data_IF_456900255311
#
_entry.id   IF_456900255311
#
_cell.length_a   1.000
_cell.length_b   1.000
_cell.length_c   1.000
_cell.angle_alpha   90.00
_cell.angle_beta   90.00
_cell.angle_gamma   90.00
#
_symmetry.space_group_name_H-M   'P 1'
#
loop_
_entity.id
_entity.type
_entity.pdbx_description
1 polymer ?
#
# COMPACT_ATOMS: atom_id res chain seq x y z
N UNK A 1 -56.85 -7.70 -16.55
CA UNK A 1 -55.92 -8.50 -17.49
C UNK A 1 -55.10 -8.52 -16.62
N UNK A 2 -54.40 -10.32 -17.05
CA UNK A 2 -53.93 -11.37 -16.05
C UNK A 2 -52.63 -10.73 -16.06
N UNK A 3 -52.12 -10.73 -14.24
CA UNK A 3 -50.94 -11.54 -14.61
C UNK A 3 -50.34 -12.81 -14.37
N UNK A 4 -49.94 -13.64 -15.65
CA UNK A 4 -49.09 -14.53 -15.58
C UNK A 4 -47.91 -14.83 -15.06
N UNK A 5 -47.67 -15.56 -14.22
CA UNK A 5 -46.34 -16.07 -13.82
C UNK A 5 -46.21 -17.42 -14.69
N UNK A 6 -44.71 -16.89 -15.34
CA UNK A 6 -44.33 -18.06 -16.02
C UNK A 6 -42.97 -18.64 -15.44
N UNK A 7 -42.80 -19.65 -14.12
CA UNK A 7 -42.11 -20.22 -13.48
C UNK A 7 -42.42 -21.96 -14.97
N UNK A 8 -41.45 -22.04 -15.31
CA UNK A 8 -41.15 -23.32 -15.91
C UNK A 8 -39.41 -23.00 -16.47
N UNK A 9 -39.17 -24.26 -15.87
CA UNK A 9 -37.98 -24.65 -16.28
C UNK A 9 -36.44 -24.59 -15.49
N UNK A 10 -36.38 -25.16 -14.53
CA UNK A 10 -35.32 -25.87 -14.01
C UNK A 10 -34.95 -27.15 -14.40
N UNK A 11 -33.84 -26.56 -15.51
CA UNK A 11 -33.09 -27.30 -16.13
C UNK A 11 -31.96 -27.35 -15.29
N UNK A 12 -31.31 -28.36 -14.23
CA UNK A 12 -29.74 -28.65 -13.83
C UNK A 12 -29.03 -27.94 -14.88
N UNK A 13 -28.43 -26.42 -14.75
CA UNK A 13 -27.03 -25.57 -16.06
C UNK A 13 -25.51 -26.28 -14.94
N UNK A 14 -25.20 -27.31 -15.17
CA UNK A 14 -23.61 -27.42 -15.09
C UNK A 14 -23.02 -26.49 -15.27
N UNK A 15 -22.23 -26.80 -13.96
CA UNK A 15 -21.54 -25.55 -13.36
C UNK A 15 -19.67 -25.68 -14.27
N UNK A 16 -19.66 -25.31 -15.62
CA UNK A 16 -18.80 -24.53 -16.05
C UNK A 16 -18.93 -24.07 -17.50
N UNK A 17 -19.46 -22.92 -17.68
CA UNK A 17 -19.40 -21.75 -18.55
C UNK A 17 -17.83 -21.18 -18.26
N UNK A 18 -16.75 -21.34 -18.82
CA UNK A 18 -15.84 -20.88 -18.49
C UNK A 18 -16.26 -19.43 -19.16
N UNK A 19 -15.88 -18.21 -18.21
CA UNK A 19 -16.74 -16.42 -18.92
C UNK A 19 -15.66 -16.04 -19.46
N UNK A 20 -15.79 -16.28 -20.64
CA UNK A 20 -14.89 -15.48 -21.39
C UNK A 20 -14.83 -14.07 -21.36
N UNK A 21 -14.18 -13.42 -20.74
CA UNK A 21 -13.90 -11.79 -20.28
C UNK A 21 -13.36 -11.37 -21.53
N UNK A 22 -13.09 -11.63 -22.33
CA UNK A 22 -12.71 -10.81 -23.71
C UNK A 22 -13.96 -10.47 -24.39
N UNK A 23 -14.46 -11.62 -24.34
CA UNK A 23 -16.23 -11.74 -24.86
C UNK A 23 -17.29 -11.12 -24.40
N UNK A 24 -16.99 -10.57 -23.46
CA UNK A 24 -17.64 -10.16 -22.37
C UNK A 24 -17.22 -8.60 -22.12
N UNK A 25 -15.84 -7.87 -22.20
CA UNK A 25 -15.69 -6.61 -22.62
C UNK A 25 -15.96 -6.43 -24.12
N UNK A 26 -16.13 -7.26 -24.84
CA UNK A 26 -16.28 -6.48 -26.92
C UNK A 26 -17.70 -6.63 -26.39
N UNK A 27 -18.94 -6.91 -25.92
CA UNK A 27 -20.27 -7.45 -25.85
C UNK A 27 -20.37 -6.04 -25.28
N UNK A 28 -19.45 -5.75 -24.16
CA UNK A 28 -20.19 -4.22 -23.69
C UNK A 28 -19.02 -2.97 -24.28
N UNK A 29 -18.42 -2.69 -24.98
CA UNK A 29 -17.60 -2.28 -25.48
C UNK A 29 -18.72 -2.23 -27.05
N UNK A 30 -19.36 -2.51 -27.51
CA UNK A 30 -20.47 -2.92 -28.65
C UNK A 30 -21.85 -2.27 -27.64
N UNK A 31 -22.73 -3.11 -26.56
CA UNK A 31 -23.14 -1.91 -26.40
C UNK A 31 -23.05 -0.48 -26.03
N UNK A 32 -21.57 -0.17 -25.16
CA UNK A 32 -21.50 1.02 -25.33
C UNK A 32 -21.53 2.20 -26.46
N UNK A 33 -20.68 1.62 -27.41
CA UNK A 33 -20.71 2.01 -28.98
C UNK A 33 -22.00 2.39 -29.48
N UNK A 34 -22.97 1.51 -29.34
CA UNK A 34 -24.29 1.66 -29.88
C UNK A 34 -25.19 2.81 -29.41
N UNK A 35 -25.35 3.23 -27.76
CA UNK A 35 -25.90 3.82 -26.57
C UNK A 35 -25.09 5.25 -27.31
N UNK A 36 -23.98 5.11 -27.02
CA UNK A 36 -23.07 6.30 -27.31
C UNK A 36 -23.44 7.22 -28.68
N UNK A 37 -23.38 5.96 -30.01
CA UNK A 37 -24.06 6.69 -31.44
C UNK A 37 -25.85 6.99 -31.33
N UNK A 38 -26.47 6.70 -29.98
CA UNK A 38 -27.86 7.37 -29.74
C UNK A 38 -28.26 8.50 -28.93
N UNK A 39 -26.97 9.06 -28.48
CA UNK A 39 -27.04 9.52 -27.59
C UNK A 39 -27.02 11.15 -28.25
N UNK A 40 -25.20 10.78 -29.24
CA UNK A 40 -25.10 11.77 -30.46
C UNK A 40 -26.23 12.60 -31.14
N UNK A 41 -27.00 11.64 -31.81
CA UNK A 41 -28.14 11.27 -32.61
C UNK A 41 -29.26 12.37 -31.91
N UNK A 42 -28.86 11.86 -30.47
CA UNK A 42 -30.30 12.73 -29.80
C UNK A 42 -29.82 13.95 -29.42
N UNK A 43 -28.38 14.53 -28.97
CA UNK A 43 -27.32 15.36 -28.90
C UNK A 43 -28.26 16.57 -30.24
N UNK A 44 -27.78 15.90 -31.24
CA UNK A 44 -28.00 16.87 -32.66
C UNK A 44 -29.67 17.13 -32.91
N UNK A 45 -30.46 16.51 -32.63
CA UNK A 45 -32.16 16.58 -32.39
C UNK A 45 -32.33 17.77 -31.87
N UNK A 46 -32.04 17.61 -30.64
CA UNK A 46 -31.91 18.14 -28.87
C UNK A 46 -31.14 20.14 -29.69
N UNK A 47 -30.19 19.97 -30.42
CA UNK A 47 -29.88 21.46 -30.93
C UNK A 47 -30.47 22.03 -32.00
N UNK A 48 -30.92 21.08 -32.62
CA UNK A 48 -32.24 21.56 -34.32
C UNK A 48 -33.58 22.00 -33.44
N UNK A 49 -33.82 22.20 -31.83
CA UNK A 49 -35.32 22.22 -31.87
C UNK A 49 -34.83 23.80 -30.49
N UNK A 50 -35.03 24.75 -31.38
CA UNK A 50 -34.34 25.81 -31.32
C UNK A 50 -35.43 26.71 -29.85
N UNK A 51 -34.11 26.42 -28.76
CA UNK A 51 -34.16 27.54 -27.71
C UNK A 51 -33.53 27.14 -26.49
N UNK A 52 -32.53 27.22 -26.01
CA UNK A 52 -31.29 26.12 -25.13
C UNK A 52 -31.56 26.73 -23.74
N UNK A 53 -31.84 27.62 -23.23
CA UNK A 53 -31.26 27.54 -22.03
C UNK A 53 -31.65 26.73 -21.16
N UNK A 54 -33.10 25.48 -20.68
CA UNK A 54 -33.02 24.82 -19.31
C UNK A 54 -33.47 23.73 -19.59
N UNK A 55 -34.36 23.50 -20.68
CA UNK A 55 -35.27 22.31 -21.22
C UNK A 55 -34.03 21.19 -22.02
N UNK A 56 -33.61 21.73 -22.21
CA UNK A 56 -32.15 20.66 -22.78
C UNK A 56 -31.53 20.43 -21.88
N UNK A 57 -30.54 20.70 -21.24
CA UNK A 57 -29.78 20.46 -20.44
C UNK A 57 -30.57 19.34 -19.33
N UNK A 58 -31.83 19.79 -18.48
CA UNK A 58 -32.72 19.19 -17.82
C UNK A 58 -32.94 17.65 -18.85
N UNK A 59 -33.28 17.76 -19.78
CA UNK A 59 -33.72 16.64 -20.56
C UNK A 59 -32.25 15.35 -20.97
N UNK A 60 -30.94 16.16 -21.21
CA UNK A 60 -29.99 15.61 -21.06
C UNK A 60 -29.25 15.03 -19.40
N UNK A 61 -29.86 16.09 -18.48
CA UNK A 61 -29.39 15.32 -17.27
C UNK A 61 -30.41 14.32 -16.90
N UNK A 62 -31.57 14.25 -17.38
CA UNK A 62 -32.46 12.92 -16.94
C UNK A 62 -31.83 12.02 -17.43
N UNK A 63 -31.81 11.76 -19.16
CA UNK A 63 -31.32 10.66 -19.83
C UNK A 63 -30.00 10.15 -19.57
N UNK A 64 -29.04 11.01 -18.63
CA UNK A 64 -27.81 10.82 -18.50
C UNK A 64 -27.98 10.16 -17.09
N UNK A 65 -28.68 11.03 -16.11
CA UNK A 65 -29.35 10.22 -14.66
C UNK A 65 -30.02 8.43 -15.03
N UNK A 66 -30.83 8.63 -16.00
CA UNK A 66 -31.66 7.14 -16.04
C UNK A 66 -31.01 6.46 -16.89
N UNK A 67 -29.66 7.00 -17.74
CA UNK A 67 -28.72 5.72 -18.29
C UNK A 67 -28.05 5.51 -17.59
N UNK A 68 -27.37 6.17 -16.53
CA UNK A 68 -26.54 5.61 -15.10
C UNK A 68 -27.06 4.72 -14.31
N UNK A 69 -28.64 5.70 -14.02
CA UNK A 69 -29.65 4.00 -13.19
C UNK A 69 -29.97 2.48 -14.05
N UNK A 70 -29.95 2.72 -15.48
CA UNK A 70 -29.93 1.90 -16.26
C UNK A 70 -28.68 1.03 -16.28
N UNK A 71 -27.59 1.26 -16.18
CA UNK A 71 -26.25 0.71 -16.45
C UNK A 71 -25.30 0.45 -14.58
N UNK A 72 -26.41 0.77 -13.77
CA UNK A 72 -25.76 0.98 -12.84
C UNK A 72 -24.82 1.48 -11.70
N UNK A 73 -24.35 2.94 -12.88
CA UNK A 73 -23.96 3.84 -12.69
C UNK A 73 -24.09 4.80 -11.61
N UNK A 74 -24.93 5.24 -11.26
CA UNK A 74 -24.97 6.20 -10.03
C UNK A 74 -24.86 5.11 -8.88
N UNK A 75 -24.15 4.35 -9.23
CA UNK A 75 -23.84 3.84 -7.62
C UNK A 75 -22.32 4.69 -7.44
N UNK A 76 -22.39 5.86 -6.68
CA UNK A 76 -22.04 6.52 -5.76
C UNK A 76 -20.14 5.80 -5.35
N UNK A 77 -19.33 6.36 -5.12
CA UNK A 77 -17.84 5.93 -4.67
C UNK A 77 -18.54 5.15 -3.23
N UNK A 78 -19.83 6.08 -2.26
CA UNK A 78 -20.21 5.73 -1.37
C UNK A 78 -21.11 4.76 -1.21
N UNK A 79 -22.04 4.09 -2.50
CA UNK A 79 -22.93 3.10 -2.60
C UNK A 79 -22.45 2.21 -2.83
N UNK A 80 -20.91 2.21 -3.67
CA UNK A 80 -20.44 0.90 -4.13
C UNK A 80 -19.12 0.33 -2.62
N UNK A 81 -18.65 1.66 -1.82
CA UNK A 81 -18.06 1.16 -0.78
C UNK A 81 -18.98 0.58 0.37
N UNK A 82 -20.31 1.08 0.08
CA UNK A 82 -21.38 0.07 1.25
C UNK A 82 -21.71 -1.30 0.82
N UNK A 83 -22.16 -1.16 -0.37
CA UNK A 83 -22.03 -2.51 -0.83
C UNK A 83 -21.31 -3.77 -0.68
N UNK A 84 -20.05 -3.25 -0.81
CA UNK A 84 -18.75 -3.96 -0.80
C UNK A 84 -18.65 -4.26 0.90
N UNK A 85 -18.82 -3.72 1.48
CA UNK A 85 -19.11 -3.46 3.22
C UNK A 85 -19.99 -4.35 3.87
N UNK A 86 -21.34 -4.18 3.08
CA UNK A 86 -22.29 -5.10 3.83
C UNK A 86 -22.42 -6.41 3.27
N UNK A 87 -21.90 -6.94 2.13
CA UNK A 87 -20.72 -8.30 1.63
C UNK A 87 -19.63 -8.56 2.57
N UNK A 88 -19.13 -7.66 3.02
CA UNK A 88 -18.05 -8.04 4.11
C UNK A 88 -17.80 -7.36 5.19
N UNK A 89 -18.89 -7.95 6.10
CA UNK A 89 -19.56 -7.03 7.41
C UNK A 89 -18.08 -7.01 8.41
N UNK A 90 -17.27 -8.31 8.55
CA UNK A 90 -16.07 -8.13 9.42
C UNK A 90 -15.17 -7.60 9.33
N UNK A 91 -14.79 -6.88 8.20
CA UNK A 91 -13.41 -6.01 7.60
C UNK A 91 -12.54 -7.48 8.21
N UNK A 92 -11.15 -6.47 8.27
CA UNK A 92 -9.92 -7.27 8.21
C UNK A 92 -9.75 -8.34 9.12
N UNK A 93 -9.81 -9.73 9.00
CA UNK A 93 -9.68 -10.96 9.88
C UNK A 93 -8.39 -11.52 9.72
N UNK A 94 -8.09 -12.28 10.80
CA UNK A 94 -6.88 -13.46 10.69
C UNK A 94 -7.20 -14.29 10.02
N UNK A 95 -8.19 -15.04 9.44
CA UNK A 95 -8.56 -15.80 8.69
C UNK A 95 -8.14 -15.31 7.23
N UNK A 96 -8.49 -14.11 6.33
CA UNK A 96 -8.52 -13.17 5.40
C UNK A 96 -7.10 -13.30 4.74
N UNK A 97 -6.14 -12.57 6.42
CA UNK A 97 -4.79 -12.54 6.39
C UNK A 97 -4.22 -14.12 5.82
N UNK A 98 -4.81 -15.26 6.58
CA UNK A 98 -4.39 -16.39 6.24
C UNK A 98 -4.13 -16.87 4.82
N UNK A 99 -5.69 -16.51 4.32
CA UNK A 99 -5.89 -16.54 2.93
C UNK A 99 -4.90 -16.32 1.99
N UNK A 100 -4.56 -15.21 2.31
CA UNK A 100 -3.71 -14.62 1.09
C UNK A 100 -2.33 -14.93 1.04
N UNK A 101 -1.87 -15.65 2.71
CA UNK A 101 -0.17 -16.33 2.95
C UNK A 101 -0.34 -17.74 2.24
N UNK A 102 -1.93 -18.19 2.06
CA UNK A 102 -2.20 -19.77 1.38
C UNK A 102 -1.76 -19.73 0.02
N UNK A 103 -2.16 -18.56 -0.64
CA UNK A 103 -2.60 -18.07 -1.90
C UNK A 103 -0.92 -18.74 -2.52
N UNK A 104 -0.90 -19.46 -4.00
CA UNK A 104 -0.28 -20.29 -5.03
C UNK A 104 1.37 -18.82 -5.25
N UNK A 105 0.71 -17.54 -5.59
CA UNK A 105 1.78 -16.81 -5.64
C UNK A 105 2.78 -16.63 -4.45
N UNK A 106 1.99 -16.51 -3.18
CA UNK A 106 3.13 -16.37 -2.23
C UNK A 106 3.54 -17.70 -1.50
N UNK A 107 3.13 -18.45 -1.81
CA UNK A 107 4.11 -19.89 -1.22
C UNK A 107 5.05 -20.13 -2.33
N UNK A 108 4.87 -19.70 -3.55
CA UNK A 108 5.73 -20.03 -5.07
C UNK A 108 6.97 -19.45 -4.92
N UNK A 109 6.62 -17.86 -4.00
CA UNK A 109 7.62 -16.92 -4.29
C UNK A 109 8.50 -17.18 -3.11
N UNK A 110 8.04 -17.40 -1.62
CA UNK A 110 8.45 -17.89 -0.28
C UNK A 110 9.10 -19.09 -0.50
N UNK A 111 9.13 -20.35 -1.35
CA UNK A 111 9.76 -21.28 -1.88
C UNK A 111 10.91 -20.73 -2.67
N UNK A 112 10.74 -19.90 -3.93
CA UNK A 112 11.88 -19.27 -4.19
C UNK A 112 12.73 -18.58 -3.45
N UNK A 113 12.08 -17.91 -3.11
CA UNK A 113 13.54 -16.98 -1.64
C UNK A 113 13.85 -18.52 -1.00
N UNK A 114 13.26 -19.22 -0.24
CA UNK A 114 14.35 -20.39 0.12
C UNK A 114 15.38 -20.72 -0.50
N UNK A 115 15.16 -21.15 -2.02
CA UNK A 115 16.36 -21.66 -2.82
C UNK A 115 16.91 -20.56 -3.05
N UNK A 116 16.60 -19.80 -3.10
CA UNK A 116 18.05 -18.98 -3.59
C UNK A 116 19.00 -18.30 -1.96
N UNK A 117 18.00 -18.44 -1.11
CA UNK A 117 18.82 -18.44 -0.12
C UNK A 117 19.91 -19.56 -0.08
N UNK A 118 19.18 -20.98 -0.14
CA UNK A 118 20.39 -22.08 -0.20
C UNK A 118 21.15 -22.03 -1.04
N UNK A 119 21.35 -21.46 -2.28
CA UNK A 119 22.44 -21.01 -3.27
C UNK A 119 23.34 -19.59 -2.51
N UNK A 120 23.42 -18.96 -1.10
CA UNK A 120 23.83 -18.22 -0.73
C UNK A 120 23.47 -17.17 -1.56
N UNK A 121 22.66 -16.54 -2.46
CA UNK A 121 22.53 -15.61 -3.42
C UNK A 121 21.36 -14.73 -2.72
N UNK A 122 20.08 -14.91 -1.99
CA UNK A 122 19.65 -13.81 -1.33
C UNK A 122 19.82 -12.76 -0.65
N UNK A 123 19.83 -11.98 -1.09
CA UNK A 123 19.93 -10.18 -0.93
C UNK A 123 18.43 -10.17 -0.01
N UNK A 124 18.75 -9.31 1.27
CA UNK A 124 17.69 -8.43 1.66
C UNK A 124 17.28 -7.45 1.13
N UNK A 125 16.59 -7.09 0.62
CA UNK A 125 16.23 -5.97 -0.24
C UNK A 125 15.46 -5.17 0.18
N UNK A 126 15.63 -4.61 1.87
CA UNK A 126 15.55 -3.17 2.73
C UNK A 126 17.22 -3.00 2.52
N UNK A 127 17.97 -3.91 2.89
CA UNK A 127 19.23 -3.75 3.02
C UNK A 127 20.28 -3.84 2.14
N UNK A 128 19.92 -4.40 1.37
CA UNK A 128 21.06 -4.64 0.61
C UNK A 128 21.95 -5.89 0.24
N UNK A 129 22.31 -6.30 1.71
CA UNK A 129 22.98 -6.95 2.18
C UNK A 129 22.20 -8.36 1.85
N UNK A 130 23.94 -9.59 1.51
CA UNK A 130 23.72 -10.90 1.20
C UNK A 130 23.33 -11.87 2.77
N UNK A 131 22.29 -12.48 2.63
CA UNK A 131 21.32 -12.78 3.65
C UNK A 131 22.23 -14.78 3.37
N UNK A 132 22.66 -14.77 4.68
CA UNK A 132 23.41 -16.54 4.85
C UNK A 132 22.92 -17.11 5.17
N UNK A 133 23.69 -18.15 4.98
CA UNK A 133 22.64 -19.42 4.81
C UNK A 133 22.43 -19.80 6.82
N UNK A 134 22.64 -19.64 7.53
CA UNK A 134 22.35 -19.36 8.46
C UNK A 134 21.21 -18.68 9.40
N UNK A 135 21.01 -17.66 8.74
CA UNK A 135 20.24 -16.40 8.67
C UNK A 135 18.78 -16.86 8.69
N UNK A 136 17.69 -16.47 9.19
CA UNK A 136 16.29 -16.68 9.00
C UNK A 136 15.65 -15.02 8.29
N UNK A 137 15.06 -15.62 7.13
CA UNK A 137 14.95 -15.00 6.21
C UNK A 137 13.24 -14.76 6.05
N UNK A 138 12.10 -13.55 5.74
CA UNK A 138 10.78 -14.02 5.94
C UNK A 138 10.87 -13.28 4.31
N UNK A 139 9.56 -13.04 3.70
CA UNK A 139 8.84 -12.80 2.50
C UNK A 139 7.90 -11.55 3.24
N UNK A 140 8.18 -10.47 3.34
CA UNK A 140 7.50 -9.60 3.65
C UNK A 140 6.30 -8.49 2.93
N UNK A 141 5.54 -8.32 2.86
CA UNK A 141 4.41 -7.75 2.44
C UNK A 141 5.11 -5.64 2.76
N UNK A 142 5.47 -5.39 1.46
CA UNK A 142 6.34 -4.25 1.45
C UNK A 142 5.07 -3.28 1.84
N UNK A 143 3.81 -3.25 1.26
CA UNK A 143 2.27 -2.40 1.39
C UNK A 143 1.42 -3.83 2.71
N UNK A 144 1.54 -3.03 3.98
CA UNK A 144 0.60 -4.13 4.35
C UNK A 144 -0.56 -5.05 4.20
N UNK A 145 -1.09 -6.15 4.14
CA UNK A 145 -2.34 -6.89 3.65
C UNK A 145 -3.17 -6.07 3.98
N UNK A 146 -3.21 -5.43 5.50
CA UNK A 146 -4.31 -5.26 6.13
C UNK A 146 -4.81 -3.50 5.53
N UNK A 147 -3.65 -2.90 4.82
CA UNK A 147 -3.27 -1.50 4.59
C UNK A 147 -4.14 -1.88 3.09
N UNK A 148 -3.76 -2.89 2.21
CA UNK A 148 -4.54 -3.29 0.88
C UNK A 148 -5.95 -3.78 1.11
N UNK A 149 -6.33 -4.17 2.41
CA UNK A 149 -7.89 -4.67 2.79
C UNK A 149 -8.61 -3.49 2.80
N UNK A 150 -7.89 -2.26 3.42
CA UNK A 150 -8.83 -1.51 3.45
C UNK A 150 -8.81 -0.09 2.52
N UNK A 151 -8.10 0.12 1.44
CA UNK A 151 -7.89 0.49 0.40
C UNK A 151 -9.38 0.66 -0.59
N UNK A 152 -10.19 2.18 -0.03
CA UNK A 152 -11.45 2.14 -0.61
C UNK A 152 -11.40 2.09 -1.65
N UNK A 153 -10.43 2.45 -3.18
CA UNK A 153 -10.55 2.19 -4.92
C UNK A 153 -10.47 0.16 -4.99
N UNK A 154 -9.68 -0.40 -4.03
CA UNK A 154 -10.32 -1.54 -4.12
C UNK A 154 -11.16 -2.44 -3.74
N UNK A 155 -11.70 -1.66 -2.90
CA UNK A 155 -12.58 -2.15 -2.53
C UNK A 155 -14.30 -2.10 -3.54
N UNK A 156 -14.49 -0.68 -4.21
CA UNK A 156 -14.73 -0.12 -5.33
C UNK A 156 -14.57 -0.87 -6.26
N UNK A 157 -13.59 -1.21 -6.87
CA UNK A 157 -13.19 -1.82 -8.17
C UNK A 157 -13.13 -3.62 -7.69
N UNK A 158 -13.72 -4.08 -6.45
CA UNK A 158 -13.92 -5.51 -6.03
C UNK A 158 -12.74 -6.55 -6.45
N UNK A 159 -11.75 -6.08 -6.12
CA UNK A 159 -10.59 -6.38 -6.86
C UNK A 159 -10.26 -7.56 -5.39
N UNK A 160 -9.73 -8.67 -5.80
CA UNK A 160 -9.23 -9.43 -4.89
C UNK A 160 -7.92 -9.38 -3.82
N UNK A 161 -8.09 -8.68 -2.76
CA UNK A 161 -7.19 -8.22 -1.48
C UNK A 161 -5.57 -9.37 -1.53
N UNK A 162 -5.88 -10.61 -2.38
CA UNK A 162 -4.80 -11.36 -2.43
C UNK A 162 -4.00 -11.21 -3.69
N UNK A 163 -4.85 -10.90 -5.07
CA UNK A 163 -4.65 -10.23 -5.97
C UNK A 163 -3.39 -9.19 -6.28
N UNK A 164 -3.63 -8.01 -5.43
CA UNK A 164 -2.67 -7.22 -4.90
C UNK A 164 -1.85 -7.64 -4.07
N UNK A 165 -2.21 -7.89 -3.05
CA UNK A 165 -0.75 -8.13 -1.93
C UNK A 165 -0.02 -9.15 -2.26
N UNK A 166 -0.21 -10.20 -3.14
CA UNK A 166 0.70 -11.31 -3.43
C UNK A 166 1.63 -10.68 -4.68
N UNK A 167 1.29 -9.57 -5.20
CA UNK A 167 2.08 -8.53 -6.87
C UNK A 167 3.42 -9.12 -6.11
N UNK A 168 4.64 -9.50 -7.13
CA UNK A 168 6.07 -9.27 -6.85
C UNK A 168 6.67 -8.45 -6.32
N UNK A 169 6.21 -6.93 -6.58
CA UNK A 169 6.65 -5.57 -6.06
C UNK A 169 5.84 -5.51 -5.49
N UNK A 170 5.21 -6.33 -4.19
CA UNK A 170 4.66 -5.99 -2.92
C UNK A 170 5.51 -7.08 -1.98
N UNK A 171 5.78 -7.97 -2.62
CA UNK A 171 6.33 -8.90 -1.86
C UNK A 171 8.24 -9.05 -1.80
N UNK A 172 8.65 -8.57 -0.52
CA UNK A 172 10.44 -8.07 -0.24
C UNK A 172 11.00 -9.51 0.38
N UNK A 173 12.12 -9.82 0.11
CA UNK A 173 12.43 -10.80 1.05
C UNK A 173 13.55 -9.94 1.97
N UNK A 174 13.75 -10.43 3.50
CA UNK A 174 14.15 -9.32 3.89
C UNK A 174 14.21 -10.51 5.61
N UNK A 175 15.78 -9.94 6.52
CA UNK A 175 15.94 -10.73 7.40
C UNK A 175 14.73 -10.91 8.65
N UNK A 176 14.50 -11.87 9.31
CA UNK A 176 13.78 -12.45 10.05
C UNK A 176 13.62 -11.09 11.17
N UNK A 177 14.71 -10.52 11.75
CA UNK A 177 14.45 -9.64 12.90
C UNK A 177 14.23 -8.39 12.81
N UNK A 178 14.49 -7.48 11.72
CA UNK A 178 14.11 -6.55 11.18
C UNK A 178 12.07 -6.66 10.61
N UNK A 179 11.85 -7.48 9.96
CA UNK A 179 10.62 -8.11 9.26
C UNK A 179 9.47 -8.08 10.95
N UNK A 180 10.25 -8.65 11.94
CA UNK A 180 9.47 -9.26 13.30
C UNK A 180 9.81 -7.55 13.95
N UNK A 181 10.31 -6.93 13.94
CA UNK A 181 10.48 -5.53 14.59
C UNK A 181 9.57 -4.61 13.73
N UNK A 182 9.25 -5.17 12.54
CA UNK A 182 8.30 -3.80 11.61
C UNK A 182 7.27 -3.81 11.72
N UNK A 183 6.92 -5.21 11.71
CA UNK A 183 5.18 -5.90 12.09
C UNK A 183 4.26 -5.36 10.95
N UNK A 184 3.33 -4.36 11.38
CA UNK A 184 2.36 -4.76 10.76
C UNK A 184 2.55 -3.04 10.34
N UNK A 185 3.35 -1.91 10.78
CA UNK A 185 3.96 -1.11 10.37
C UNK A 185 4.52 -0.67 8.93
N UNK A 186 4.07 0.51 8.00
CA UNK A 186 4.75 0.72 6.82
C UNK A 186 6.40 1.29 7.18
N UNK A 187 6.92 0.64 5.95
CA UNK A 187 8.46 1.67 6.01
C UNK A 187 8.43 2.61 6.59
N UNK A 188 7.32 3.66 5.93
CA UNK A 188 7.89 5.13 6.66
C UNK A 188 7.10 5.48 7.97
N UNK A 189 6.17 4.54 8.51
CA UNK A 189 6.02 4.84 10.06
C UNK A 189 7.50 4.14 11.03
N UNK A 190 7.71 2.73 10.54
CA UNK A 190 8.94 1.98 10.85
C UNK A 190 9.97 3.34 11.23
N UNK A 191 10.19 4.40 10.81
CA UNK A 191 11.58 4.98 10.65
C UNK A 191 11.49 6.12 11.13
N UNK A 192 10.08 7.00 11.74
CA UNK A 192 10.31 7.90 12.37
C UNK A 192 9.87 8.08 13.88
N UNK A 193 9.79 6.91 14.39
CA UNK A 193 9.90 6.67 15.79
C UNK A 193 11.45 5.86 16.11
N UNK A 194 12.26 6.15 15.44
CA UNK A 194 13.89 5.45 15.65
C UNK A 194 14.10 5.48 16.67
N UNK A 195 14.55 6.83 17.18
CA UNK A 195 15.64 6.91 18.55
C UNK A 195 14.82 6.09 19.65
N UNK A 196 13.85 6.34 19.77
CA UNK A 196 12.83 5.77 20.81
C UNK A 196 13.17 4.41 20.75
N UNK A 197 12.86 3.52 19.48
CA UNK A 197 12.51 2.05 19.46
C UNK A 197 14.37 2.10 19.76
N UNK A 198 15.22 2.34 19.07
CA UNK A 198 16.63 1.97 19.36
C UNK A 198 17.17 2.09 20.79
N UNK A 199 16.69 3.05 21.60
CA UNK A 199 16.95 2.97 23.25
C UNK A 199 16.11 1.89 24.01
N UNK A 200 14.81 1.67 23.25
CA UNK A 200 14.05 0.95 23.96
C UNK A 200 14.79 -0.52 23.70
N UNK A 201 14.80 -1.05 22.78
CA UNK A 201 15.79 -2.53 21.80
C UNK A 201 16.86 -2.77 22.97
N UNK A 202 17.98 -1.59 22.66
CA UNK A 202 19.47 -1.46 23.71
C UNK A 202 18.64 -2.30 25.09
N UNK A 203 18.16 -1.62 25.48
CA UNK A 203 17.54 -2.09 26.61
C UNK A 203 17.66 -3.36 27.11
N UNK A 204 16.44 -3.81 26.01
CA UNK A 204 16.30 -5.14 26.06
C UNK A 204 17.08 -6.37 25.73
N UNK A 205 18.12 -5.83 25.84
CA UNK A 205 18.96 -7.11 24.46
C UNK A 205 19.73 -6.34 26.19
N UNK A 206 19.97 -5.53 26.55
CA UNK A 206 20.94 -5.59 28.10
C UNK A 206 20.29 -6.23 28.95
N UNK A 207 19.09 -6.38 29.64
CA UNK A 207 18.35 -7.09 30.36
C UNK A 207 18.62 -8.50 30.16
N UNK A 208 18.20 -8.95 28.67
CA UNK A 208 18.55 -10.68 28.01
C UNK A 208 20.00 -10.41 28.73
N UNK A 209 20.68 -9.50 28.34
CA UNK A 209 22.37 -10.36 28.29
C UNK A 209 22.50 -10.66 29.80
N UNK A 210 22.00 -10.09 30.79
CA UNK A 210 22.26 -9.72 32.14
C UNK A 210 21.31 -11.28 32.48
N UNK A 211 20.55 -11.46 31.66
CA UNK A 211 20.02 -13.18 32.17
C UNK A 211 20.72 -13.99 31.98
N UNK A 212 21.50 -13.84 30.89
CA UNK A 212 22.44 -15.06 29.78
C UNK A 212 23.25 -15.01 31.31
N UNK A 213 24.47 -14.32 31.56
CA UNK A 213 25.02 -14.00 32.18
C UNK A 213 24.69 -14.96 34.07
N UNK A 214 23.75 -14.78 34.45
CA UNK A 214 23.19 -15.56 35.26
C UNK A 214 22.70 -16.86 35.30
N UNK A 215 23.02 -17.42 33.89
CA UNK A 215 22.73 -18.61 34.06
C UNK A 215 23.92 -19.61 34.26
N UNK A 216 23.69 -20.85 35.06
CA UNK A 216 24.69 -21.93 34.44
C UNK A 216 25.25 -22.80 33.42
N UNK A 217 25.77 -22.17 32.46
CA UNK A 217 26.29 -22.47 31.47
C UNK A 217 27.41 -21.99 31.19
N UNK A 218 28.20 -22.41 30.04
CA UNK A 218 29.44 -22.35 29.91
C UNK A 218 29.56 -20.71 29.30
N UNK A 219 31.03 -19.82 29.70
CA UNK A 219 31.47 -18.96 29.10
C UNK A 219 31.33 -18.80 27.59
N UNK A 220 31.70 -19.54 26.97
CA UNK A 220 31.44 -19.90 25.42
C UNK A 220 29.82 -19.65 25.03
N UNK A 221 29.26 -20.51 25.62
CA UNK A 221 27.51 -20.48 25.52
C UNK A 221 27.21 -18.94 25.20
N UNK A 222 27.79 -18.38 26.70
CA UNK A 222 27.28 -17.05 27.20
C UNK A 222 27.80 -16.04 25.82
N UNK A 223 28.29 -16.16 25.66
CA UNK A 223 29.51 -15.36 24.61
C UNK A 223 28.33 -15.45 23.80
N UNK A 224 28.20 -16.88 23.09
CA UNK A 224 27.62 -16.94 21.62
C UNK A 224 26.02 -16.47 21.60
N UNK A 225 25.34 -16.45 23.23
CA UNK A 225 24.26 -15.77 23.21
C UNK A 225 23.93 -14.46 22.88
N UNK A 226 24.57 -13.41 23.45
CA UNK A 226 25.39 -12.29 23.78
C UNK A 226 25.72 -11.73 22.08
N UNK A 227 25.92 -12.55 21.77
CA UNK A 227 26.99 -11.92 19.99
C UNK A 227 25.08 -12.14 19.22
N UNK A 228 24.82 -13.48 19.17
CA UNK A 228 23.63 -13.28 18.65
C UNK A 228 22.42 -12.33 19.42
N UNK A 229 21.99 -11.88 20.11
CA UNK A 229 21.74 -11.02 20.59
C UNK A 229 21.79 -9.30 19.73
N UNK A 230 23.29 -9.08 20.12
CA UNK A 230 23.70 -7.93 19.23
C UNK A 230 23.71 -8.41 17.59
N UNK A 231 23.90 -9.16 17.05
CA UNK A 231 23.57 -9.37 15.76
C UNK A 231 22.12 -9.03 15.39
N UNK A 232 21.02 -9.45 16.26
CA UNK A 232 19.83 -9.27 16.32
C UNK A 232 19.03 -8.03 16.17
N UNK A 233 19.97 -6.90 17.12
CA UNK A 233 19.80 -5.48 17.51
C UNK A 233 20.68 -4.53 16.25
N UNK A 234 21.06 -5.31 16.03
CA UNK A 234 21.95 -4.84 14.57
C UNK A 234 20.56 -4.61 13.51
N UNK A 235 20.74 -6.00 13.35
CA UNK A 235 19.81 -6.37 12.32
C UNK A 235 18.13 -5.43 12.42
N UNK A 236 17.89 -4.89 13.36
CA UNK A 236 16.89 -3.86 12.98
C UNK A 236 17.03 -2.72 12.45
N UNK A 237 18.15 -2.45 12.62
CA UNK A 237 18.67 -1.01 12.58
C UNK A 237 19.08 -0.53 11.40
N UNK A 238 19.72 -1.93 10.70
CA UNK A 238 20.43 -1.51 9.71
C UNK A 238 19.37 -0.65 8.70
N UNK A 239 18.19 -1.16 8.64
CA UNK A 239 17.37 0.01 7.09
C UNK A 239 17.57 1.27 6.97
N UNK A 240 18.23 2.13 8.00
CA UNK A 240 18.50 3.64 7.76
C UNK A 240 19.80 3.70 7.37
N UNK A 241 20.96 3.20 8.11
CA UNK A 241 22.16 3.00 7.66
C UNK A 241 22.54 3.02 6.41
N UNK A 242 21.51 1.49 5.93
CA UNK A 242 21.35 1.27 4.37
C UNK A 242 21.29 1.88 3.52
N UNK A 243 20.19 2.50 3.67
CA UNK A 243 19.25 3.69 2.72
C UNK A 243 20.17 4.96 2.68
N UNK A 244 20.90 5.50 3.61
CA UNK A 244 21.85 6.28 4.07
C UNK A 244 23.01 5.94 2.99
N UNK A 245 23.48 4.73 3.09
CA UNK A 245 25.34 4.36 2.62
C UNK A 245 24.33 3.89 0.83
N UNK A 246 23.42 3.41 0.76
CA UNK A 246 23.22 3.22 -0.26
C UNK A 246 22.74 4.68 -1.37
N UNK A 247 22.40 5.96 -0.97
CA UNK A 247 22.00 7.20 -1.03
C UNK A 247 23.49 7.80 -1.66
N UNK A 248 24.23 7.82 -0.57
CA UNK A 248 25.88 8.02 -0.50
C UNK A 248 26.84 7.15 -1.56
N UNK A 249 26.90 5.94 -1.78
CA UNK A 249 27.21 5.51 -2.94
C UNK A 249 26.20 6.16 -4.04
N UNK A 250 24.92 6.36 -4.36
CA UNK A 250 24.39 6.47 -5.62
C UNK A 250 25.26 8.35 -5.74
N UNK A 251 25.18 8.62 -5.00
CA UNK A 251 25.19 10.14 -5.07
C UNK A 251 27.04 10.28 -5.43
N UNK A 252 27.86 9.13 -4.85
CA UNK A 252 29.52 9.33 -5.15
C UNK A 252 29.79 8.64 -6.83
N UNK A 253 28.67 7.27 -7.21
CA UNK A 253 29.21 7.04 -8.46
C UNK A 253 28.70 8.50 -9.47
N UNK A 254 27.23 8.88 -9.18
CA UNK A 254 26.92 9.95 -9.86
C UNK A 254 27.92 11.26 -10.00
N UNK A 255 28.68 11.56 -9.06
CA UNK A 255 29.63 12.87 -8.71
C UNK A 255 30.90 12.96 -9.43
N UNK A 256 31.08 11.72 -10.36
CA UNK A 256 32.05 11.54 -11.41
C UNK A 256 31.64 11.57 -12.89
N UNK A 257 30.69 11.51 -12.62
CA UNK A 257 30.46 11.57 -14.07
C UNK A 257 29.82 12.99 -15.23
N UNK A 258 30.76 13.51 -15.89
CA UNK A 258 30.85 14.90 -16.32
C UNK A 258 29.58 15.21 -17.23
N UNK A 259 28.90 14.02 -17.63
CA UNK A 259 27.94 15.01 -18.37
C UNK A 259 26.43 14.93 -17.16
N UNK A 260 26.32 14.51 -16.33
CA UNK A 260 25.41 14.80 -15.08
C UNK A 260 25.28 15.71 -14.56
N UNK A 261 24.76 16.73 -15.03
CA UNK A 261 23.96 18.49 -14.63
C UNK A 261 23.67 17.99 -12.95
N UNK A 262 23.43 16.91 -12.43
CA UNK A 262 22.89 16.51 -11.29
C UNK A 262 23.91 16.64 -10.48
N UNK A 263 25.52 16.56 -10.77
CA UNK A 263 26.62 16.23 -9.66
C UNK A 263 27.39 17.35 -9.72
N UNK A 264 26.88 18.68 -10.32
CA UNK A 264 27.70 19.84 -10.39
C UNK A 264 26.20 20.41 -8.97
N UNK A 265 26.71 20.91 -8.17
CA UNK A 265 26.72 21.09 -6.51
C UNK A 265 24.84 21.80 -6.86
N UNK A 266 24.46 22.22 -8.17
CA UNK A 266 23.07 22.64 -7.85
C UNK A 266 21.86 21.57 -7.32
N UNK A 267 21.93 20.38 -7.89
CA UNK A 267 21.12 19.51 -7.32
C UNK A 267 21.47 19.48 -5.72
N UNK A 268 22.21 18.64 -5.20
CA UNK A 268 23.05 19.08 -3.70
C UNK A 268 22.09 20.36 -3.06
N UNK A 269 22.54 21.10 -3.44
CA UNK A 269 22.03 22.38 -2.98
C UNK A 269 20.01 22.05 -3.05
N UNK A 270 20.20 22.03 -3.88
CA UNK A 270 18.24 22.27 -4.24
C UNK A 270 17.90 20.65 -3.34
N UNK A 271 18.30 19.82 -2.85
CA UNK A 271 18.13 19.00 -2.11
C UNK A 271 18.18 19.43 -0.85
N UNK A 272 19.25 19.75 0.02
CA UNK A 272 19.31 20.79 1.13
C UNK A 272 18.35 21.61 1.21
N UNK A 273 18.23 22.62 -0.26
CA UNK A 273 17.26 23.90 0.27
C UNK A 273 16.15 23.24 0.33
N UNK A 274 15.71 22.03 -0.10
CA UNK A 274 14.31 21.49 0.01
C UNK A 274 14.15 20.82 1.40
N UNK A 275 15.10 20.30 1.96
CA UNK A 275 15.06 20.25 3.35
C UNK A 275 15.17 21.02 3.95
N UNK A 276 15.81 22.46 3.90
CA UNK A 276 15.85 23.55 4.68
C UNK A 276 14.84 24.13 4.05
N UNK A 277 13.74 24.22 3.57
CA UNK A 277 12.64 24.73 3.03
C UNK A 277 11.48 23.81 4.18
N UNK A 278 11.80 22.44 3.92
CA UNK A 278 10.90 22.00 4.82
C UNK A 278 11.02 22.15 6.38
N UNK A 279 11.67 22.37 7.00
CA UNK A 279 12.18 22.38 8.11
C UNK A 279 11.84 23.96 8.67
N UNK A 280 11.89 24.70 7.67
CA UNK A 280 11.90 26.54 7.64
C UNK A 280 10.39 26.35 7.52
N UNK A 281 9.42 25.91 6.93
CA UNK A 281 7.91 25.57 6.55
C UNK A 281 7.41 25.04 7.97
N UNK A 282 7.93 24.13 8.36
CA UNK A 282 7.87 23.32 9.49
C UNK A 282 7.99 24.30 10.76
N UNK A 283 8.77 24.92 11.08
CA UNK A 283 9.55 26.03 12.08
C UNK A 283 8.33 27.26 11.88
N UNK A 284 7.97 27.59 11.00
CA UNK A 284 7.24 28.66 10.32
C UNK A 284 5.56 28.24 10.59
N UNK A 285 5.17 27.08 10.01
CA UNK A 285 3.61 26.45 10.79
C UNK A 285 3.55 26.39 12.17
N UNK A 286 4.95 25.86 13.25
CA UNK A 286 4.91 26.03 14.47
C UNK A 286 4.98 27.34 15.18
N UNK A 287 5.23 28.52 14.40
CA UNK A 287 5.44 29.48 14.85
C UNK A 287 4.33 30.35 14.59
N UNK A 288 3.44 30.18 13.47
CA UNK A 288 2.05 30.49 13.15
C UNK A 288 0.96 30.32 13.91
N UNK A 289 1.22 28.88 14.43
CA UNK A 289 -0.17 27.76 14.96
C UNK A 289 0.56 28.72 16.54
N UNK A 290 1.54 28.68 17.06
CA UNK A 290 1.82 29.23 18.28
C UNK A 290 2.05 30.83 18.40
N UNK A 291 1.36 32.15 17.20
CA UNK A 291 1.12 32.84 17.59
C UNK A 291 -0.32 33.02 17.34
N UNK A 292 -1.39 32.21 16.21
CA UNK A 292 -2.26 32.04 16.55
C UNK A 292 -2.94 31.59 17.92
N UNK A 293 -2.51 30.99 18.49
CA UNK A 293 -2.86 30.38 20.03
C UNK A 293 -2.70 31.56 21.00
N UNK A 294 -1.21 32.23 20.80
CA UNK A 294 -1.27 33.33 21.57
C UNK A 294 -2.09 34.37 21.37
N UNK A 295 -2.48 34.72 20.26
CA UNK A 295 -3.95 35.84 19.83
C UNK A 295 -4.97 34.96 20.36
N UNK A 296 -5.04 34.09 19.96
CA UNK A 296 -6.87 33.26 21.35
C UNK A 296 -6.70 33.53 22.79
N UNK A 297 -5.53 33.53 23.17
CA UNK A 297 -5.32 33.56 24.40
C UNK A 297 -5.57 35.19 24.99
N UNK A 298 -4.94 36.42 24.12
CA UNK A 298 -5.41 37.63 24.38
C UNK A 298 -6.05 38.61 24.28
N UNK A 299 -7.07 37.37 23.31
CA UNK A 299 -8.45 38.06 23.09
C UNK A 299 -9.59 37.59 24.26
N UNK A 300 -8.97 36.81 24.75
CA UNK A 300 -10.20 36.28 26.23
C UNK A 300 -9.75 37.10 27.54
N UNK A 301 -9.21 38.27 27.63
CA UNK A 301 -8.86 38.85 28.87
C UNK A 301 -9.07 40.58 28.51
N UNK A 302 -10.05 40.50 27.58
CA UNK A 302 -10.59 42.08 27.64
C UNK A 302 -12.11 41.95 27.42
N UNK A 303 -13.14 40.95 27.89
CA UNK A 303 -14.76 41.02 28.12
C UNK A 303 -15.03 40.00 29.39
#
# INVERSE_FOLDING_TARGET
MENELLVLGTEEVDESKNINYDELEELLEQQFTMEFSNLEKLELECKEISSPDKLGDVILDEIWDQFANQIGLDMTSDTLLKQYNDKHPNGYTKEEGAKIMKDKRYTDAKNAMKEKQKSGNLKDEYTGKTLKLNENANLDHVVARKQIFENSWRKIADIDTADLANKKENLAATNESLNKSKGAESNSEYIKDREVREKNLKEQVERANKKIDKKDISDFEKRNLNAINEKRLNDKYILHDSAKETLKKYLELHSNNPENKNANGRFARNVFDRIARSSARVKKCYKVKLSNCAMILSVNVLN
#
